data_IF_873146350455
#
_entry.id   IF_873146350455
#
_cell.length_a   1.000
_cell.length_b   1.000
_cell.length_c   1.000
_cell.angle_alpha   90.00
_cell.angle_beta   90.00
_cell.angle_gamma   90.00
#
_symmetry.space_group_name_H-M   'P 1'
#
loop_
_entity.id
_entity.type
_entity.pdbx_description
1 polymer ?
#
# COMPACT_ATOMS: atom_id res chain seq x y z
N UNK A 1 31.69 -5.76 -1.72
CA UNK A 1 30.42 -6.53 -1.36
C UNK A 1 29.42 -5.78 -0.54
N UNK A 2 28.30 -6.18 -1.36
CA UNK A 2 26.76 -4.83 -0.94
C UNK A 2 26.29 -5.96 -0.08
N UNK A 3 25.83 -5.43 1.13
CA UNK A 3 25.56 -6.46 2.31
C UNK A 3 23.57 -6.25 2.03
N UNK A 4 23.03 -6.94 1.97
CA UNK A 4 21.77 -6.88 1.65
C UNK A 4 20.88 -7.09 2.91
N UNK A 5 20.72 -5.59 3.49
CA UNK A 5 19.93 -5.35 4.54
C UNK A 5 18.59 -5.23 4.47
N UNK A 6 17.72 -6.99 3.68
CA UNK A 6 16.71 -7.33 3.58
C UNK A 6 16.24 -7.69 5.11
N UNK A 7 16.38 -7.55 5.89
CA UNK A 7 15.39 -7.60 7.39
C UNK A 7 14.30 -8.76 7.09
N UNK A 8 14.59 -10.23 7.54
CA UNK A 8 13.54 -11.06 7.59
C UNK A 8 12.74 -10.59 8.71
N UNK A 9 11.20 -10.39 8.75
CA UNK A 9 10.43 -9.75 9.56
C UNK A 9 9.71 -11.29 9.47
N UNK A 10 8.95 -12.01 9.11
CA UNK A 10 8.22 -13.37 9.31
C UNK A 10 8.15 -13.76 7.80
N UNK A 11 7.28 -15.57 8.26
CA UNK A 11 7.33 -16.37 6.81
C UNK A 11 6.07 -15.65 5.34
N UNK A 12 6.91 -15.51 4.21
CA UNK A 12 6.24 -14.46 2.88
C UNK A 12 6.87 -13.38 3.05
N UNK A 13 7.30 -12.83 3.89
CA UNK A 13 7.73 -11.15 3.95
C UNK A 13 8.80 -10.76 4.37
N UNK A 14 9.77 -10.24 3.34
CA UNK A 14 10.85 -9.21 3.70
C UNK A 14 10.82 -7.98 3.65
N UNK A 15 11.06 -7.03 4.78
CA UNK A 15 11.31 -5.92 5.04
C UNK A 15 12.31 -5.15 3.62
N UNK A 16 11.24 -4.05 3.06
CA UNK A 16 11.95 -3.12 2.46
C UNK A 16 12.01 -2.01 3.38
N UNK A 17 10.74 -1.22 3.79
CA UNK A 17 10.93 -0.67 4.64
C UNK A 17 10.34 -0.37 5.55
N UNK A 18 10.07 0.57 6.95
CA UNK A 18 9.95 1.12 7.56
C UNK A 18 8.82 1.91 7.79
N UNK A 19 8.17 2.47 7.37
CA UNK A 19 7.26 4.18 7.41
C UNK A 19 6.91 4.77 8.70
N UNK A 20 7.45 3.89 10.00
CA UNK A 20 7.17 4.97 11.27
C UNK A 20 6.04 4.59 11.25
N UNK A 21 5.81 5.03 13.07
CA UNK A 21 5.03 4.96 13.63
C UNK A 21 4.86 3.71 14.42
N UNK A 22 3.38 3.37 14.37
CA UNK A 22 2.91 1.88 14.63
C UNK A 22 2.93 0.65 14.13
N UNK A 23 4.29 0.79 13.12
CA UNK A 23 4.24 -0.64 12.63
C UNK A 23 4.46 -0.91 11.13
N UNK A 24 3.63 0.38 10.59
CA UNK A 24 3.83 0.43 8.81
C UNK A 24 4.89 -0.13 8.27
N UNK A 25 4.83 -0.65 7.28
CA UNK A 25 6.01 -1.38 6.71
C UNK A 25 6.02 -1.55 5.01
N UNK A 26 6.35 -1.31 4.40
CA UNK A 26 6.74 -2.12 3.16
C UNK A 26 7.48 -3.32 2.86
N UNK A 27 6.98 -4.49 2.40
CA UNK A 27 7.27 -5.49 2.10
C UNK A 27 7.45 -5.96 1.06
N UNK A 28 8.44 -6.98 0.71
CA UNK A 28 8.17 -8.07 -0.63
C UNK A 28 7.14 -9.31 -0.11
N UNK A 29 6.28 -9.56 -0.83
CA UNK A 29 5.44 -10.40 0.07
C UNK A 29 5.59 -11.44 -1.44
N UNK A 30 5.59 -13.43 -0.97
CA UNK A 30 6.06 -14.19 -2.08
C UNK A 30 4.90 -15.32 -2.14
N UNK A 31 3.58 -15.04 -1.46
CA UNK A 31 2.59 -15.60 -1.48
C UNK A 31 1.73 -15.68 -3.32
N UNK A 32 2.47 -15.96 -4.26
CA UNK A 32 1.24 -16.24 -5.00
C UNK A 32 0.85 -15.30 -5.94
N UNK A 33 2.32 -13.86 -6.25
CA UNK A 33 2.55 -12.93 -7.38
C UNK A 33 2.15 -11.52 -6.14
N UNK A 34 2.39 -10.86 -5.44
CA UNK A 34 2.15 -9.57 -4.95
C UNK A 34 3.19 -9.35 -4.59
N UNK A 35 4.07 -8.43 -5.08
CA UNK A 35 5.39 -7.90 -5.00
C UNK A 35 5.42 -6.84 -4.22
N UNK A 36 4.48 -6.10 -3.88
CA UNK A 36 4.60 -4.97 -3.10
C UNK A 36 3.23 -4.77 -1.82
N UNK A 37 4.01 -5.08 -0.62
CA UNK A 37 2.83 -5.10 0.69
C UNK A 37 2.74 -4.10 1.26
N UNK A 38 2.26 -3.12 1.88
CA UNK A 38 1.77 -1.97 2.41
C UNK A 38 0.66 -2.28 3.67
N UNK A 39 1.69 -2.57 4.79
CA UNK A 39 0.88 -3.35 6.30
C UNK A 39 1.50 -2.50 7.24
N UNK A 40 0.51 -3.03 7.95
CA UNK A 40 1.34 -2.92 9.78
C UNK A 40 1.47 -3.83 10.28
N UNK A 41 2.87 -4.29 11.24
CA UNK A 41 2.98 -5.63 11.71
C UNK A 41 3.20 -5.40 12.84
N UNK A 42 2.67 -5.96 13.61
CA UNK A 42 2.38 -5.89 15.58
C UNK A 42 3.62 -7.17 15.67
N UNK A 43 3.69 -7.10 16.79
CA UNK A 43 4.89 -8.90 17.73
C UNK A 43 3.59 -9.26 18.23
N UNK A 44 3.79 -10.59 18.25
CA UNK A 44 3.09 -11.58 18.76
C UNK A 44 4.29 -12.99 19.56
N UNK A 45 4.14 -13.10 20.11
CA UNK A 45 5.39 -14.49 21.04
C UNK A 45 6.63 -14.12 20.00
N UNK A 46 6.93 -12.67 20.26
CA UNK A 46 8.06 -12.91 19.71
C UNK A 46 8.77 -12.47 18.17
N UNK A 47 7.38 -12.76 17.09
CA UNK A 47 7.62 -12.50 15.93
C UNK A 47 5.91 -11.57 15.47
N UNK A 48 7.42 -11.08 14.35
CA UNK A 48 6.51 -9.70 13.79
C UNK A 48 4.80 -10.14 12.49
N UNK A 49 4.14 -10.22 13.04
CA UNK A 49 2.81 -10.49 12.23
C UNK A 49 1.90 -9.59 11.33
N UNK A 50 1.88 -9.64 10.01
CA UNK A 50 1.09 -9.00 9.48
C UNK A 50 -0.37 -8.61 9.70
N UNK A 51 -1.11 -7.29 9.66
CA UNK A 51 -2.13 -6.85 10.40
C UNK A 51 -3.05 -6.54 9.39
N UNK A 52 -3.19 -5.09 9.44
CA UNK A 52 -4.30 -4.17 8.38
C UNK A 52 -3.24 -3.48 7.45
N UNK A 53 -3.50 -3.78 6.22
CA UNK A 53 -2.63 -3.73 4.57
C UNK A 53 -3.14 -3.88 3.58
N UNK A 54 -2.80 -3.87 2.64
CA UNK A 54 -2.61 -4.20 1.02
C UNK A 54 -1.50 -4.71 0.52
N UNK A 55 -2.02 -5.81 -0.19
CA UNK A 55 -0.88 -6.26 -1.10
C UNK A 55 -1.10 -5.64 -2.55
N UNK A 56 -0.18 -5.34 -3.42
CA UNK A 56 -0.20 -5.19 -4.96
C UNK A 56 0.75 -6.05 -5.85
N UNK A 57 -0.24 -6.47 -6.75
CA UNK A 57 1.08 -6.83 -8.15
C UNK A 57 1.83 -5.22 -8.46
N UNK A 58 2.95 -5.87 -9.16
CA UNK A 58 3.63 -5.04 -9.81
C UNK A 58 2.87 -3.52 -10.62
N UNK A 59 1.42 -3.99 -11.58
CA UNK A 59 0.98 -3.34 -12.18
C UNK A 59 0.27 -2.01 -11.49
N UNK A 60 -0.23 -2.86 -10.47
CA UNK A 60 -0.95 -2.39 -9.16
C UNK A 60 -0.06 -0.68 -8.60
N UNK A 61 1.03 -1.21 -8.53
CA UNK A 61 2.13 -0.81 -7.75
C UNK A 61 2.35 0.64 -8.92
N UNK A 62 2.70 0.10 -10.45
CA UNK A 62 3.09 1.37 -11.46
C UNK A 62 1.40 1.99 -11.66
N UNK A 63 0.24 1.88 -11.54
CA UNK A 63 -0.72 2.65 -11.25
C UNK A 63 -1.12 3.10 -10.11
N UNK A 64 -0.29 3.33 -8.93
CA UNK A 64 0.09 3.78 -7.68
C UNK A 64 0.94 5.06 -8.19
N UNK A 65 1.89 4.54 -8.29
CA UNK A 65 3.30 5.64 -8.95
C UNK A 65 2.63 6.66 -9.66
N UNK A 66 2.17 6.50 -11.23
CA UNK A 66 1.67 7.16 -11.82
C UNK A 66 0.45 8.11 -11.49
N UNK A 67 -0.19 7.95 -10.40
CA UNK A 67 -1.05 8.86 -9.93
C UNK A 67 -0.67 9.39 -8.70
N UNK A 68 0.82 9.34 -8.38
CA UNK A 68 0.93 9.73 -6.83
C UNK A 68 0.68 11.58 -6.72
N UNK A 69 1.17 11.96 -7.48
CA UNK A 69 0.72 13.79 -8.11
C UNK A 69 -0.56 13.68 -7.62
N UNK A 70 -1.62 13.31 -8.37
CA UNK A 70 -2.93 13.49 -8.35
C UNK A 70 -3.56 13.13 -7.27
N UNK A 71 -2.80 12.14 -6.69
CA UNK A 71 -3.53 11.70 -5.25
C UNK A 71 -2.85 12.83 -4.04
N UNK A 72 -1.69 13.59 -4.19
CA UNK A 72 -1.19 14.32 -3.33
C UNK A 72 -2.28 15.89 -3.59
N UNK A 73 -2.62 16.02 -4.84
CA UNK A 73 -3.26 17.55 -5.10
C UNK A 73 -4.83 17.12 -4.32
N UNK A 74 -5.51 16.17 -4.63
CA UNK A 74 -6.68 15.64 -3.73
C UNK A 74 -6.51 15.60 -2.35
N UNK A 75 -5.32 15.14 -1.80
CA UNK A 75 -4.90 15.63 -0.32
C UNK A 75 -4.76 17.34 0.29
N UNK A 76 -4.66 17.80 -0.44
CA UNK A 76 -4.11 19.34 -0.60
C UNK A 76 -5.67 20.03 -0.69
N UNK A 77 -6.10 20.00 -1.65
CA UNK A 77 -7.55 20.13 -1.85
C UNK A 77 -8.52 20.02 -1.08
N UNK A 78 -9.09 18.31 -0.52
CA UNK A 78 -9.53 18.20 0.53
C UNK A 78 -9.56 19.00 1.82
N UNK A 79 -7.51 19.26 2.11
CA UNK A 79 -7.09 19.94 3.41
C UNK A 79 -7.45 21.27 3.31
N UNK A 80 -8.14 22.32 2.04
CA UNK A 80 -8.31 23.33 1.95
C UNK A 80 -9.83 23.37 2.74
N UNK A 81 -10.48 22.91 2.48
CA UNK A 81 -12.28 22.45 2.77
C UNK A 81 -12.53 22.00 3.82
N UNK A 82 -12.78 22.86 5.48
CA UNK A 82 -13.11 22.45 6.13
C UNK A 82 -14.75 21.99 6.39
N UNK A 83 -15.45 22.50 5.81
CA UNK A 83 -17.01 21.79 5.39
C UNK A 83 -17.60 21.08 5.23
N UNK A 84 -16.38 19.80 4.45
CA UNK A 84 -17.26 18.80 3.73
C UNK A 84 -17.35 17.64 4.47
N UNK A 85 -18.50 16.91 4.21
CA UNK A 85 -19.20 15.93 5.17
C UNK A 85 -17.89 14.97 5.47
N UNK A 86 -18.11 14.65 6.53
CA UNK A 86 -17.29 13.44 7.81
C UNK A 86 -16.59 12.28 7.07
N UNK A 87 -18.51 11.58 6.29
CA UNK A 87 -18.10 10.82 5.24
C UNK A 87 -18.04 10.41 3.78
N UNK A 88 -17.55 12.07 3.61
CA UNK A 88 -17.36 11.82 1.79
C UNK A 88 -16.11 11.70 1.47
N UNK A 89 -15.68 10.57 0.60
CA UNK A 89 -14.27 10.12 -0.39
C UNK A 89 -14.10 10.55 -1.25
N UNK A 90 -13.20 11.01 -1.93
CA UNK A 90 -12.80 11.18 -2.93
C UNK A 90 -12.06 10.36 -3.83
N UNK A 91 -12.72 9.86 -4.77
CA UNK A 91 -11.79 8.51 -5.46
C UNK A 91 -10.72 9.11 -6.10
N UNK A 92 -9.76 8.63 -6.08
CA UNK A 92 -8.54 9.14 -7.02
C UNK A 92 -8.28 8.35 -8.22
N UNK A 93 -7.90 6.94 -8.03
CA UNK A 93 -7.61 6.54 -9.01
C UNK A 93 -7.76 4.94 -8.05
N UNK A 94 -8.08 4.06 -9.86
CA UNK A 94 -8.72 2.66 -9.60
C UNK A 94 -7.03 2.05 -9.81
N UNK A 95 -6.47 1.17 -8.87
CA UNK A 95 -5.33 0.48 -9.17
C UNK A 95 -5.65 -0.83 -10.05
N UNK A 96 -6.82 -1.55 -10.21
CA UNK A 96 -7.02 -2.54 -11.14
C UNK A 96 -8.04 -3.64 -10.04
N UNK A 97 -8.36 -4.66 -10.14
CA UNK A 97 -8.93 -6.03 -9.95
C UNK A 97 -8.12 -6.74 -9.23
N UNK A 98 -9.32 -7.38 -8.35
CA UNK A 98 -8.11 -8.07 -7.77
C UNK A 98 -9.21 -9.78 -7.64
N UNK A 99 -9.20 -10.48 -6.67
CA UNK A 99 -9.96 -11.61 -6.51
C UNK A 99 -11.65 -11.13 -5.99
N UNK A 100 -11.57 -10.31 -4.76
CA UNK A 100 -12.50 -10.29 -4.17
C UNK A 100 -13.07 -8.71 -4.33
N UNK A 101 -12.66 -7.99 -5.79
CA UNK A 101 -13.15 -6.84 -6.12
C UNK A 101 -12.20 -5.77 -7.03
N UNK A 102 -12.32 -4.96 -6.07
CA UNK A 102 -11.16 -3.44 -7.07
C UNK A 102 -10.16 -3.09 -6.13
N UNK A 103 -8.83 -2.97 -6.29
CA UNK A 103 -8.14 -1.77 -5.45
C UNK A 103 -8.17 -0.58 -5.65
N UNK A 104 -8.37 0.59 -5.04
CA UNK A 104 -8.67 1.96 -5.16
C UNK A 104 -7.95 2.47 -4.04
N UNK A 105 -7.47 4.15 -4.78
CA UNK A 105 -6.48 4.87 -3.52
C UNK A 105 -7.80 6.42 -3.98
N UNK A 106 -8.36 6.45 -2.33
CA UNK A 106 -9.47 7.58 -1.95
C UNK A 106 -8.44 8.38 -0.98
N UNK A 107 -8.81 9.81 -1.01
CA UNK A 107 -8.77 10.69 0.08
C UNK A 107 -9.93 11.04 0.69
N UNK A 108 -9.42 10.55 1.74
CA UNK A 108 -11.00 10.64 3.02
C UNK A 108 -10.58 11.33 4.12
N UNK A 109 -11.49 11.84 4.48
CA UNK A 109 -11.65 12.39 6.30
C UNK A 109 -12.17 11.67 7.38
N UNK A 110 -10.85 11.47 8.19
CA UNK A 110 -11.54 10.72 9.69
C UNK A 110 -11.30 10.94 10.90
N UNK A 111 -12.08 11.81 11.44
CA UNK A 111 -11.96 12.10 12.76
C UNK A 111 -11.47 13.19 13.03
N UNK A 112 -11.43 14.81 11.74
CA UNK A 112 -10.98 15.53 11.46
C UNK A 112 -9.41 15.50 11.07
N UNK A 113 -8.80 14.06 10.66
CA UNK A 113 -7.57 14.07 10.09
C UNK A 113 -7.92 13.53 8.18
N UNK A 114 -7.45 14.61 7.50
CA UNK A 114 -7.52 13.57 6.21
C UNK A 114 -6.50 12.40 6.09
N UNK A 115 -6.92 11.41 5.01
CA UNK A 115 -5.94 10.18 4.90
C UNK A 115 -5.53 9.76 3.62
N UNK A 116 -4.72 9.19 3.32
CA UNK A 116 -4.94 8.59 2.00
C UNK A 116 -5.59 6.97 2.07
N UNK A 117 -5.94 6.37 1.90
CA UNK A 117 -6.65 5.28 1.94
C UNK A 117 -6.61 4.50 0.51
N UNK A 118 -5.92 3.16 1.09
CA UNK A 118 -5.11 2.44 0.05
C UNK A 118 -6.09 0.83 0.15
N UNK A 119 -7.12 0.76 -0.82
CA UNK A 119 -7.91 -0.26 -0.14
C UNK A 119 -8.70 -1.00 -1.17
N UNK A 120 -9.01 -2.39 -0.81
CA UNK A 120 -9.86 -3.33 -2.11
C UNK A 120 -11.37 -2.74 -1.15
N UNK A 121 -11.98 -2.64 -2.51
CA UNK A 121 -13.55 -2.54 -2.34
C UNK A 121 -13.92 -3.58 -3.31
N UNK A 122 -15.45 -3.40 -3.63
CA UNK A 122 -16.61 -4.57 -3.40
C UNK A 122 -17.38 -3.85 -4.04
N UNK A 123 -18.69 -3.69 -4.90
CA UNK A 123 -19.98 -4.02 -5.12
C UNK A 123 -20.86 -3.98 -4.78
N UNK A 124 -22.26 -3.57 -3.94
CA UNK A 124 -23.28 -3.97 -3.45
C UNK A 124 -24.42 -3.41 -4.05
N UNK A 125 -25.48 -3.54 -4.96
CA UNK A 125 -26.13 -3.39 -5.98
C UNK A 125 -25.65 -1.68 -6.43
N UNK A 126 -24.86 -2.02 -6.80
CA UNK A 126 -23.60 -0.61 -7.88
C UNK A 126 -23.25 0.61 -6.78
N UNK A 127 -23.26 -0.18 -5.56
CA UNK A 127 -22.85 0.92 -4.71
C UNK A 127 -21.40 0.29 -4.75
N UNK A 128 -20.34 1.14 -4.14
CA UNK A 128 -18.76 0.59 -4.25
C UNK A 128 -18.79 0.72 -2.18
N UNK A 129 -18.40 -0.53 -1.91
CA UNK A 129 -18.27 -0.62 -0.54
C UNK A 129 -16.92 -0.77 0.23
N UNK A 130 -16.33 -0.24 0.84
CA UNK A 130 -15.25 -0.26 1.57
C UNK A 130 -14.98 -1.71 2.19
N UNK A 131 -14.08 -2.51 1.51
CA UNK A 131 -13.74 -3.88 1.85
C UNK A 131 -12.72 -3.92 3.17
N UNK A 132 -12.17 -5.00 3.64
CA UNK A 132 -11.69 -5.24 4.97
C UNK A 132 -9.91 -4.76 4.94
N UNK A 133 -9.51 -5.13 3.83
CA UNK A 133 -7.83 -5.05 3.29
C UNK A 133 -8.08 -3.70 2.66
N UNK A 134 -7.29 -3.20 3.38
CA UNK A 134 -6.58 -1.69 3.10
C UNK A 134 -5.39 -1.40 4.18
N UNK A 135 -5.43 -0.01 3.65
CA UNK A 135 -4.17 0.75 5.06
C UNK A 135 -4.79 2.63 4.32
N UNK A 136 -5.01 3.07 5.64
CA UNK A 136 -5.13 4.44 5.65
C UNK A 136 -3.92 5.44 6.08
N UNK A 137 -3.10 5.55 5.31
CA UNK A 137 -1.84 6.57 5.42
C UNK A 137 -2.17 7.79 6.08
N UNK A 138 -1.48 8.44 7.30
CA UNK A 138 -1.70 9.94 7.18
C UNK A 138 -1.17 10.60 6.39
N UNK A 139 -0.50 12.08 6.14
CA UNK A 139 0.37 12.37 4.92
C UNK A 139 1.92 12.66 5.41
N UNK A 140 2.22 11.82 6.90
CA UNK A 140 3.35 11.89 7.19
C UNK A 140 3.72 10.81 6.43
N UNK A 141 3.11 9.64 6.65
CA UNK A 141 3.50 8.19 6.09
C UNK A 141 3.38 8.10 4.23
N UNK A 142 2.60 8.76 3.78
CA UNK A 142 2.34 8.83 2.86
C UNK A 142 3.95 9.09 2.40
N UNK A 143 4.57 10.40 2.36
CA UNK A 143 5.65 11.17 1.95
C UNK A 143 6.81 10.28 2.34
N UNK A 144 7.22 9.50 3.66
CA UNK A 144 7.87 8.35 3.55
C UNK A 144 7.66 7.24 2.86
N UNK A 145 6.63 7.03 1.90
CA UNK A 145 6.31 5.99 0.75
C UNK A 145 7.31 6.85 -0.24
N UNK A 146 6.50 7.97 -0.64
CA UNK A 146 6.80 8.47 -1.79
C UNK A 146 8.33 8.87 -2.07
N UNK A 147 8.94 9.06 -0.88
CA UNK A 147 10.66 8.89 -0.39
C UNK A 147 11.04 7.72 -0.40
N UNK A 148 10.78 6.76 -0.53
CA UNK A 148 11.55 5.54 -0.81
C UNK A 148 11.04 4.09 -2.33
N UNK A 149 9.95 5.26 -3.26
CA UNK A 149 9.96 4.93 -4.32
C UNK A 149 10.77 3.67 -5.20
N UNK A 150 12.10 4.39 -5.12
CA UNK A 150 13.93 4.26 -5.62
C UNK A 150 13.47 2.74 -5.08
N UNK A 151 13.96 2.48 -3.88
CA UNK A 151 14.72 1.39 -3.35
C UNK A 151 13.57 0.16 -3.13
N UNK A 152 11.67 0.42 -3.12
CA UNK A 152 10.87 -0.67 -3.85
C UNK A 152 11.09 -1.02 -4.78
N UNK A 153 11.19 0.06 -5.61
CA UNK A 153 11.49 -0.30 -7.31
C UNK A 153 12.43 -1.26 -7.37
N UNK A 154 14.03 -1.09 -6.88
CA UNK A 154 15.00 -2.06 -7.11
C UNK A 154 14.48 -2.97 -6.39
N UNK A 155 13.78 -3.20 -5.22
CA UNK A 155 13.58 -4.59 -4.64
C UNK A 155 12.68 -4.96 -5.81
N UNK A 156 11.38 -4.84 -5.93
CA UNK A 156 10.43 -5.64 -7.28
C UNK A 156 11.58 -5.76 -8.05
N UNK A 157 12.17 -5.34 -8.55
CA UNK A 157 12.81 -5.60 -10.38
C UNK A 157 13.93 -6.59 -9.76
N UNK A 158 14.64 -7.03 -8.34
CA UNK A 158 15.33 -7.40 -7.94
C UNK A 158 14.70 -9.29 -7.79
N UNK A 159 14.09 -9.25 -7.11
CA UNK A 159 12.72 -10.47 -7.24
C UNK A 159 12.16 -10.89 -8.31
N UNK A 160 11.64 -9.78 -9.61
CA UNK A 160 11.67 -10.44 -10.64
C UNK A 160 12.18 -10.96 -11.67
N UNK A 161 13.40 -10.61 -11.33
CA UNK A 161 15.12 -11.00 -11.72
C UNK A 161 15.03 -12.83 -11.38
N UNK A 162 15.03 -12.97 -10.33
CA UNK A 162 15.03 -14.02 -9.53
C UNK A 162 13.70 -14.93 -9.99
N UNK A 163 12.49 -14.60 -9.91
CA UNK A 163 11.28 -15.59 -10.67
C UNK A 163 11.72 -15.68 -11.93
N UNK A 164 12.18 -14.92 -12.55
CA UNK A 164 12.53 -15.28 -14.26
C UNK A 164 13.22 -16.49 -14.33
N UNK A 165 14.61 -16.24 -13.54
CA UNK A 165 15.32 -17.51 -13.37
C UNK A 165 14.88 -18.77 -12.82
N UNK A 166 13.52 -18.91 -11.99
CA UNK A 166 13.61 -20.53 -11.28
C UNK A 166 12.38 -20.49 -12.23
N UNK A 167 11.87 -19.80 -13.34
CA UNK A 167 10.74 -20.83 -14.39
C UNK A 167 11.77 -21.32 -15.43
N UNK A 168 12.91 -21.10 -15.99
CA UNK A 168 13.58 -21.58 -16.85
C UNK A 168 14.58 -23.03 -16.81
N UNK A 169 13.79 -23.19 -15.42
CA UNK A 169 14.41 -24.85 -15.05
C UNK A 169 13.14 -25.81 -15.08
#
# INVERSE_FOLDING_TARGET
MSSNNYEYICPNHRLIRNLGGNGTMVTIQYSGVKLVSIRRFHWVKGERRPSKGISLTVQQWLNLKKNMDAIEKAYHERSAYSESDPDDEIVVCDLGSSKDGHKMVCVKSWKKQIRIDIRECYFEDGIRKNGRKGISLPMKRWIKLRSCIRQIDNAVDKELRKLRKLQKH
#
